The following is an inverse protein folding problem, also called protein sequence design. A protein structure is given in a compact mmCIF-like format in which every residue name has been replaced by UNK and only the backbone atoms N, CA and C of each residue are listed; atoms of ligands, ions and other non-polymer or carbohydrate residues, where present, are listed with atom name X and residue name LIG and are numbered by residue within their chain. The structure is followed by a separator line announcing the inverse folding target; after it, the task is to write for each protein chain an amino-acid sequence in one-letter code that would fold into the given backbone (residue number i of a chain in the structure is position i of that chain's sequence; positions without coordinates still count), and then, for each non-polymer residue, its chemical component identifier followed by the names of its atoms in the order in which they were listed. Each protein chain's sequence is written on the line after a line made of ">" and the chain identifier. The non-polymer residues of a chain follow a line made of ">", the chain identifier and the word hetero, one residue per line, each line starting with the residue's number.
data_IF_175608268568
#
_entry.id   IF_175608268568
#
_cell.length_a   1.000
_cell.length_b   1.000
_cell.length_c   1.000
_cell.angle_alpha   90.00
_cell.angle_beta   90.00
_cell.angle_gamma   90.00
#
_symmetry.space_group_name_H-M   'P 1'
#
loop_
_entity.id
_entity.type
_entity.pdbx_description
1 polymer ?
#
# COMPACT_ATOMS: atom_id res chain seq x y z
N UNK A 1 -52.50 -13.47 -15.40
CA UNK A 1 -52.70 -13.13 -13.78
C UNK A 1 -53.31 -13.82 -13.15
N UNK A 2 -55.09 -13.95 -13.57
CA UNK A 2 -55.69 -15.26 -12.78
C UNK A 2 -55.33 -16.37 -12.42
N UNK A 3 -54.49 -17.06 -13.50
CA UNK A 3 -54.06 -18.42 -13.26
C UNK A 3 -52.64 -18.57 -12.13
N UNK A 4 -52.09 -17.40 -11.55
CA UNK A 4 -51.46 -17.78 -10.19
C UNK A 4 -51.96 -17.47 -9.05
N UNK A 5 -52.79 -16.50 -8.77
CA UNK A 5 -54.04 -16.27 -8.07
C UNK A 5 -54.61 -17.44 -7.63
N UNK A 6 -54.92 -18.46 -8.08
CA UNK A 6 -55.33 -19.68 -8.15
C UNK A 6 -54.41 -21.02 -7.59
N UNK A 7 -53.97 -20.30 -7.76
CA UNK A 7 -51.87 -21.47 -6.92
C UNK A 7 -52.03 -20.91 -5.50
N UNK A 8 -52.55 -20.07 -5.35
CA UNK A 8 -52.36 -19.52 -3.90
C UNK A 8 -53.05 -20.25 -2.61
N UNK A 9 -52.00 -20.62 -1.30
CA UNK A 9 -52.99 -21.50 -0.35
C UNK A 9 -52.98 -20.48 0.56
N UNK A 10 -54.43 -20.97 1.25
CA UNK A 10 -54.55 -19.95 1.81
C UNK A 10 -54.47 -20.47 3.24
N UNK A 11 -54.48 -19.83 4.34
CA UNK A 11 -54.12 -20.01 5.89
C UNK A 11 -55.21 -20.04 6.64
N UNK A 12 -56.49 -19.20 6.36
CA UNK A 12 -57.89 -19.19 7.35
C UNK A 12 -58.95 -18.91 6.02
N UNK A 13 -60.10 -18.89 6.25
CA UNK A 13 -61.30 -18.49 5.39
C UNK A 13 -61.81 -17.27 5.26
N UNK A 14 -61.58 -16.97 4.41
CA UNK A 14 -61.91 -15.61 3.61
C UNK A 14 -60.44 -14.65 3.73
N UNK A 15 -59.40 -14.86 3.42
CA UNK A 15 -58.03 -14.67 3.28
C UNK A 15 -58.06 -14.15 1.77
N UNK A 16 -58.50 -15.25 1.36
CA UNK A 16 -58.62 -14.83 -0.21
C UNK A 16 -59.19 -13.95 -0.67
N UNK A 17 -60.41 -12.89 0.55
CA UNK A 17 -61.39 -11.64 -0.10
C UNK A 17 -59.87 -10.79 0.25
N UNK A 18 -59.25 -11.14 1.12
CA UNK A 18 -58.48 -9.40 1.89
C UNK A 18 -57.27 -9.45 1.04
N UNK A 19 -57.12 -8.25 0.24
CA UNK A 19 -56.49 -7.22 -0.36
C UNK A 19 -55.55 -7.37 0.23
N UNK A 20 -54.99 -7.65 1.56
CA UNK A 20 -53.56 -6.95 1.78
C UNK A 20 -52.89 -8.85 2.43
N UNK A 21 -53.99 -9.85 2.14
CA UNK A 21 -53.33 -11.35 1.78
C UNK A 21 -53.13 -11.80 0.73
N UNK A 22 -54.05 -11.06 -0.32
CA UNK A 22 -54.01 -11.51 -1.35
C UNK A 22 -52.37 -10.60 -2.41
N UNK A 23 -51.75 -9.44 -2.08
CA UNK A 23 -50.86 -8.99 -1.84
C UNK A 23 -49.88 -9.58 -1.67
N UNK A 24 -49.83 -9.73 -0.54
CA UNK A 24 -48.47 -10.79 0.34
C UNK A 24 -48.44 -12.10 -0.22
N UNK A 25 -49.41 -12.60 -1.48
CA UNK A 25 -49.18 -13.91 -1.76
C UNK A 25 -48.27 -13.58 -3.28
N UNK A 26 -48.72 -12.34 -3.86
CA UNK A 26 -48.08 -12.32 -4.78
C UNK A 26 -46.88 -11.71 -4.60
N UNK A 27 -46.46 -11.16 -3.39
CA UNK A 27 -45.61 -10.64 -3.10
C UNK A 27 -44.04 -11.37 -2.73
N UNK A 28 -45.10 -12.95 -2.32
CA UNK A 28 -44.24 -14.19 -2.20
C UNK A 28 -44.09 -14.80 -3.28
N UNK A 29 -44.65 -14.78 -4.37
CA UNK A 29 -44.86 -15.50 -5.76
C UNK A 29 -43.89 -15.01 -6.38
N UNK A 30 -43.83 -13.90 -6.62
CA UNK A 30 -43.14 -13.00 -7.46
C UNK A 30 -41.74 -12.00 -7.24
N UNK A 31 -41.34 -12.48 -5.62
CA UNK A 31 -40.33 -11.94 -4.78
C UNK A 31 -39.42 -12.98 -4.93
N UNK A 32 -37.92 -12.75 -6.49
CA UNK A 32 -37.11 -13.77 -6.22
C UNK A 32 -36.46 -14.21 -5.02
N UNK A 33 -36.62 -15.13 -4.53
CA UNK A 33 -36.21 -15.51 -3.00
C UNK A 33 -35.14 -14.99 -2.86
N UNK A 34 -34.99 -14.11 -1.87
CA UNK A 34 -33.53 -13.39 -1.60
C UNK A 34 -32.53 -14.69 -0.95
N UNK A 35 -32.07 -15.06 -2.00
CA UNK A 35 -31.06 -15.81 -1.68
C UNK A 35 -29.74 -15.13 -0.79
N UNK A 36 -29.85 -15.08 0.36
CA UNK A 36 -29.54 -14.38 1.37
C UNK A 36 -27.76 -14.96 1.77
N UNK A 37 -27.84 -16.62 1.12
CA UNK A 37 -26.59 -17.02 1.15
C UNK A 37 -25.26 -16.63 0.14
N UNK A 38 -25.93 -16.61 -0.92
CA UNK A 38 -25.55 -16.20 -2.20
C UNK A 38 -24.95 -14.28 -2.14
N UNK A 39 -25.63 -13.78 -1.69
CA UNK A 39 -25.33 -12.61 -1.65
C UNK A 39 -24.06 -12.24 -0.47
N UNK A 40 -24.03 -12.96 0.58
CA UNK A 40 -23.14 -13.49 1.90
C UNK A 40 -22.12 -13.95 1.11
N UNK A 41 -22.31 -15.12 0.02
CA UNK A 41 -20.87 -15.40 -0.53
C UNK A 41 -20.42 -14.17 -1.55
N UNK A 42 -20.86 -13.84 -2.41
CA UNK A 42 -21.11 -12.53 -3.17
C UNK A 42 -20.24 -10.98 -2.45
N UNK A 43 -20.67 -11.36 -1.19
CA UNK A 43 -20.25 -10.25 -0.72
C UNK A 43 -18.74 -10.24 0.34
N UNK A 44 -18.40 -11.99 0.74
CA UNK A 44 -17.36 -12.29 1.33
C UNK A 44 -16.29 -12.63 0.08
N UNK A 45 -16.58 -12.90 -0.91
CA UNK A 45 -15.26 -13.21 -1.92
C UNK A 45 -14.89 -11.86 -2.92
N UNK A 46 -16.38 -10.72 -2.07
CA UNK A 46 -15.24 -9.51 -3.17
C UNK A 46 -14.49 -8.80 -2.61
N UNK A 47 -13.40 -8.63 -3.36
CA UNK A 47 -11.72 -7.95 -3.38
C UNK A 47 -11.54 -6.87 -4.47
N UNK A 48 -10.86 -5.76 -3.64
CA UNK A 48 -10.47 -4.83 -4.96
C UNK A 48 -9.63 -4.90 -6.08
N UNK A 49 -10.84 -4.62 -6.90
CA UNK A 49 -9.93 -4.75 -8.42
C UNK A 49 -8.80 -3.47 -8.65
N UNK A 50 -7.89 -4.37 -9.65
CA UNK A 50 -6.41 -3.35 -10.10
C UNK A 50 -6.37 -2.03 -9.96
N UNK A 51 -7.59 -1.75 -11.14
CA UNK A 51 -7.65 -0.30 -11.37
C UNK A 51 -9.07 0.90 -10.51
N UNK A 52 -9.81 -0.28 -9.54
CA UNK A 52 -10.74 0.29 -8.80
C UNK A 52 -9.86 1.12 -7.58
N UNK A 53 -10.75 2.38 -7.49
CA UNK A 53 -10.63 3.19 -6.39
C UNK A 53 -11.02 2.53 -5.42
N UNK A 54 -10.44 3.06 -4.08
CA UNK A 54 -10.80 2.27 -2.88
C UNK A 54 -12.40 2.81 -2.27
N UNK A 55 -12.88 4.30 -2.68
CA UNK A 55 -14.46 4.57 -2.47
C UNK A 55 -15.28 3.98 -3.41
N UNK A 56 -14.72 3.24 -4.54
CA UNK A 56 -15.51 2.29 -5.47
C UNK A 56 -15.91 1.15 -4.82
N UNK A 57 -14.85 0.87 -4.54
CA UNK A 57 -14.35 -0.63 -3.87
C UNK A 57 -15.29 -0.86 -2.35
N UNK A 58 -15.05 0.26 -1.67
CA UNK A 58 -15.93 0.51 -0.40
C UNK A 58 -17.43 0.55 -1.03
N UNK A 59 -18.14 1.44 -1.60
CA UNK A 59 -19.15 2.04 -1.98
C UNK A 59 -20.24 0.46 -2.14
N UNK A 60 -19.14 -0.34 -3.19
CA UNK A 60 -19.57 -1.51 -4.00
C UNK A 60 -19.55 -2.41 -2.73
N UNK A 61 -19.18 -3.14 -1.39
CA UNK A 61 -18.93 -3.28 -0.27
C UNK A 61 -20.30 -3.18 0.45
N UNK A 62 -20.59 -1.51 0.68
CA UNK A 62 -21.75 -1.11 1.29
C UNK A 62 -22.96 -1.86 0.60
N UNK A 63 -22.82 -1.68 -0.64
CA UNK A 63 -24.45 -1.83 -1.29
C UNK A 63 -24.54 -3.60 -1.30
N UNK A 64 -23.66 -4.62 -1.48
CA UNK A 64 -23.44 -5.71 -1.19
C UNK A 64 -24.05 -5.95 0.19
N UNK A 65 -23.72 -5.23 1.46
CA UNK A 65 -24.30 -5.45 2.69
C UNK A 65 -25.37 -5.57 3.00
N UNK A 66 -26.08 -4.43 1.63
CA UNK A 66 -27.52 -4.25 2.47
C UNK A 66 -28.18 -5.56 2.06
N UNK A 67 -28.20 -6.38 1.46
CA UNK A 67 -29.11 -7.87 1.13
C UNK A 67 -28.42 -8.76 1.56
N UNK A 68 -27.27 -8.48 2.52
CA UNK A 68 -26.75 -9.41 3.64
C UNK A 68 -27.48 -10.07 4.83
N UNK A 69 -28.39 -9.39 4.94
CA UNK A 69 -29.36 -8.93 6.66
C UNK A 69 -27.72 -9.29 7.93
N UNK A 70 -27.36 -8.66 7.85
CA UNK A 70 -26.28 -8.37 8.65
C UNK A 70 -26.46 -7.77 10.01
N UNK A 71 -27.42 -7.24 10.25
CA UNK A 71 -28.47 -6.39 11.12
C UNK A 71 -27.10 -5.88 11.78
N UNK A 72 -26.69 -5.45 12.91
CA UNK A 72 -25.86 -4.92 14.28
C UNK A 72 -24.34 -5.13 13.54
N UNK A 73 -24.21 -6.28 13.09
CA UNK A 73 -22.77 -6.79 12.65
C UNK A 73 -22.19 -6.05 10.87
N UNK A 74 -23.10 -5.89 10.44
CA UNK A 74 -22.85 -5.09 9.25
C UNK A 74 -21.53 -4.30 9.28
N UNK A 75 -21.14 -2.93 10.04
CA UNK A 75 -20.54 -2.22 9.98
C UNK A 75 -19.01 -3.12 10.13
N UNK A 76 -19.10 -3.84 11.09
CA UNK A 76 -17.74 -4.96 10.99
C UNK A 76 -17.52 -5.93 10.31
N UNK A 77 -18.66 -6.43 10.10
CA UNK A 77 -17.77 -7.15 8.57
C UNK A 77 -17.62 -6.65 7.82
N UNK A 78 -18.39 -5.27 7.37
CA UNK A 78 -17.59 -4.17 5.96
C UNK A 78 -16.22 -3.86 6.55
N UNK A 79 -16.00 -3.54 7.80
CA UNK A 79 -14.11 -3.48 7.75
C UNK A 79 -13.60 -4.49 7.59
N UNK A 80 -13.80 -5.55 8.31
CA UNK A 80 -13.27 -6.86 7.87
C UNK A 80 -13.29 -7.49 6.48
N UNK A 81 -13.93 -7.08 5.52
CA UNK A 81 -13.82 -7.47 4.09
C UNK A 81 -12.88 -6.06 3.96
N UNK A 82 -13.33 -4.86 4.06
CA UNK A 82 -12.00 -4.04 3.54
C UNK A 82 -10.45 -4.59 4.06
N UNK A 83 -10.27 -5.19 5.20
CA UNK A 83 -9.16 -5.33 5.51
C UNK A 83 -8.62 -6.80 4.61
N UNK A 84 -9.41 -7.64 4.60
CA UNK A 84 -8.95 -8.82 3.64
C UNK A 84 -9.32 -8.67 2.16
N UNK A 85 -9.87 -7.64 1.38
CA UNK A 85 -9.91 -7.29 0.26
C UNK A 85 -9.40 -6.50 -0.54
N UNK A 86 -9.03 -5.18 0.04
CA UNK A 86 -7.75 -4.18 0.16
C UNK A 86 -6.67 -4.57 -0.63
N UNK A 87 -6.80 -4.39 -2.05
CA UNK A 87 -5.42 -4.78 -3.36
C UNK A 87 -3.52 -4.45 -2.49
N UNK A 88 -3.51 -2.93 -1.65
CA UNK A 88 -2.59 -2.83 -1.59
C UNK A 88 -2.06 -3.68 -0.14
N UNK A 89 -0.92 -4.48 0.04
CA UNK A 89 -0.53 -5.14 0.92
C UNK A 89 -0.06 -4.27 2.16
N UNK A 90 0.81 -2.73 1.82
CA UNK A 90 1.40 -2.42 2.94
C UNK A 90 0.18 -1.31 3.91
N UNK A 91 -1.32 -1.13 3.28
CA UNK A 91 -2.73 -0.56 3.63
C UNK A 91 -3.19 -1.47 4.84
N UNK A 92 -2.92 -3.06 4.48
CA UNK A 92 -3.49 -3.98 4.52
C UNK A 92 -2.73 -4.26 6.01
N UNK A 93 -1.48 -4.04 6.02
CA UNK A 93 -0.40 -4.49 7.41
C UNK A 93 -0.67 -2.74 8.20
N UNK A 94 -0.94 -1.62 7.88
CA UNK A 94 -1.39 -0.70 8.42
C UNK A 94 -2.16 -1.48 9.21
N UNK A 95 -3.70 -1.42 8.23
CA UNK A 95 -5.28 -1.86 9.51
C UNK A 95 -5.25 -2.81 10.32
N UNK A 96 -4.04 -3.87 10.11
CA UNK A 96 -4.03 -5.09 11.48
C UNK A 96 -3.31 -4.20 12.31
N UNK A 97 -2.48 -3.53 12.38
CA UNK A 97 -2.03 -2.79 13.57
C UNK A 97 -2.47 -1.91 14.43
N UNK A 98 -4.11 -1.80 13.74
CA UNK A 98 -5.02 -0.64 14.72
C UNK A 98 -5.65 -1.43 15.42
N UNK A 99 -5.19 -1.48 16.80
CA UNK A 99 -6.19 -2.69 18.06
C UNK A 99 -7.61 -2.08 17.85
N UNK A 100 -8.28 -0.71 17.87
CA UNK A 100 -9.62 -0.15 17.72
C UNK A 100 -9.66 0.19 16.42
N UNK A 101 -9.86 -0.78 15.23
CA UNK A 101 -10.45 -0.89 14.32
C UNK A 101 -11.86 -0.07 14.11
N UNK A 102 -11.95 0.52 13.83
CA UNK A 102 -13.64 1.24 13.47
C UNK A 102 -14.19 0.64 11.88
N UNK A 103 -15.73 0.74 11.27
CA UNK A 103 -14.82 0.80 10.08
C UNK A 103 -14.62 2.45 9.68
N UNK A 104 -15.22 3.66 10.51
CA UNK A 104 -14.73 4.93 9.83
C UNK A 104 -13.30 5.27 9.98
N UNK A 105 -12.60 4.79 11.08
CA UNK A 105 -11.36 4.75 11.07
C UNK A 105 -10.77 4.16 9.94
N UNK A 106 -10.99 2.48 9.76
CA UNK A 106 -10.51 2.27 8.37
C UNK A 106 -10.70 2.75 7.07
N UNK A 107 -11.82 3.23 6.92
CA UNK A 107 -11.95 4.18 5.46
C UNK A 107 -10.83 5.54 5.65
N UNK A 108 -11.00 6.06 6.30
CA UNK A 108 -9.92 6.96 6.83
C UNK A 108 -8.40 7.06 6.18
N UNK A 109 -8.14 5.73 7.02
CA UNK A 109 -6.76 5.32 6.77
C UNK A 109 -5.89 4.92 5.23
N UNK A 110 -7.11 4.35 4.90
CA UNK A 110 -6.81 3.47 3.35
C UNK A 110 -7.23 4.71 2.47
N UNK A 111 -8.29 5.95 2.40
CA UNK A 111 -8.07 7.18 1.71
C UNK A 111 -6.89 7.84 1.89
N UNK A 112 -6.16 7.90 3.26
CA UNK A 112 -5.30 8.57 3.30
C UNK A 112 -4.01 8.42 2.64
N UNK A 113 -4.14 6.73 2.70
CA UNK A 113 -2.91 6.08 2.02
C UNK A 113 -3.28 6.36 0.49
N UNK A 114 -4.36 6.04 0.15
CA UNK A 114 -4.38 6.42 -1.79
C UNK A 114 -4.10 7.71 -1.98
N UNK A 115 -4.23 8.25 -1.39
CA UNK A 115 -3.93 10.11 -1.43
C UNK A 115 -2.35 10.23 -1.91
N UNK A 116 -1.84 9.57 -0.63
CA UNK A 116 -0.24 9.78 -0.28
C UNK A 116 0.22 8.43 -1.37
N UNK A 117 -0.08 7.89 -2.10
CA UNK A 117 0.37 7.49 -2.83
C UNK A 117 0.32 7.85 -4.26
N UNK A 118 -0.95 8.69 -4.65
CA UNK A 118 -0.82 9.34 -5.48
C UNK A 118 0.05 10.97 -5.61
N UNK A 119 0.51 11.17 -4.41
CA UNK A 119 1.23 12.55 -4.03
C UNK A 119 2.70 11.67 -4.03
N UNK A 120 3.03 10.90 -3.67
CA UNK A 120 4.71 10.42 -4.27
C UNK A 120 4.71 10.20 -5.63
N UNK A 121 3.86 9.45 -6.43
CA UNK A 121 3.83 9.68 -7.96
C UNK A 121 4.42 10.96 -8.42
N UNK A 122 3.90 12.09 -8.34
CA UNK A 122 3.75 13.00 -8.59
C UNK A 122 5.24 14.06 -8.18
N UNK A 123 5.43 13.35 -6.90
CA UNK A 123 6.99 13.69 -6.32
C UNK A 123 8.17 12.84 -7.21
N UNK A 124 7.84 11.70 -7.35
CA UNK A 124 8.55 11.14 -8.26
C UNK A 124 9.16 11.69 -9.66
N UNK A 125 7.42 11.57 -10.06
CA UNK A 125 7.50 11.94 -11.71
C UNK A 125 8.08 13.77 -11.76
N UNK A 126 8.07 14.27 -11.15
CA UNK A 126 8.29 16.11 -11.11
C UNK A 126 9.93 15.80 -10.49
N UNK A 127 10.64 14.95 -9.94
CA UNK A 127 12.11 14.81 -9.69
C UNK A 127 12.94 14.83 -11.25
N UNK A 128 12.49 14.15 -12.04
CA UNK A 128 12.88 14.11 -13.32
C UNK A 128 13.46 15.52 -13.96
N UNK A 129 12.81 16.42 -13.70
CA UNK A 129 12.72 18.16 -14.48
C UNK A 129 13.55 18.84 -13.32
N UNK A 130 14.56 18.83 -12.15
CA UNK A 130 15.26 19.59 -11.48
C UNK A 130 16.50 18.72 -11.58
N UNK A 131 17.26 18.11 -12.56
CA UNK A 131 18.39 17.88 -12.64
C UNK A 131 19.63 18.70 -13.07
N UNK A 132 19.26 19.95 -12.43
CA UNK A 132 20.02 21.25 -12.20
C UNK A 132 20.90 20.98 -11.44
N UNK A 133 22.39 20.51 -12.38
CA UNK A 133 23.96 20.14 -11.95
C UNK A 133 24.10 21.85 -11.44
N UNK A 134 23.99 21.95 -9.95
CA UNK A 134 24.62 22.62 -9.06
C UNK A 134 26.02 22.19 -8.45
N UNK A 135 27.31 22.11 -9.92
CA UNK A 135 28.33 21.82 -9.36
C UNK A 135 28.46 22.84 -7.82
N UNK A 136 28.82 22.09 -6.80
CA UNK A 136 28.53 22.83 -5.58
C UNK A 136 30.36 23.07 -5.57
N UNK A 137 30.79 23.92 -5.90
CA UNK A 137 32.28 24.75 -5.79
C UNK A 137 32.62 24.31 -4.43
N UNK A 138 33.59 23.75 -3.62
CA UNK A 138 34.60 24.15 -2.86
C UNK A 138 34.97 25.32 -2.21
N UNK A 139 34.28 26.27 -1.60
CA UNK A 139 35.19 27.06 -0.86
C UNK A 139 35.38 27.12 0.27
N UNK A 140 36.70 26.76 0.66
CA UNK A 140 37.35 26.93 1.92
C UNK A 140 37.10 28.15 2.91
N UNK A 141 36.44 27.68 4.14
CA UNK A 141 36.68 28.92 4.91
C UNK A 141 37.67 27.81 6.11
N UNK A 142 39.00 28.98 6.23
CA UNK A 142 39.49 28.62 7.46
C UNK A 142 39.10 29.01 8.37
N UNK A 143 38.49 28.04 9.35
CA UNK A 143 39.02 28.77 10.92
C UNK A 143 39.76 27.96 11.69
N UNK A 144 41.00 28.29 12.46
CA UNK A 144 41.90 28.19 13.22
C UNK A 144 41.06 28.09 14.51
N UNK A 145 41.30 26.97 15.71
CA UNK A 145 41.84 27.18 16.51
C UNK A 145 41.67 25.78 17.49
N UNK A 146 42.90 24.78 17.71
CA UNK A 146 43.16 24.43 18.64
C UNK A 146 42.65 23.02 19.41
N UNK A 147 43.44 22.18 19.57
CA UNK A 147 44.23 21.35 20.48
C UNK A 147 43.12 20.27 20.77
N UNK A 148 43.25 19.50 21.57
CA UNK A 148 43.54 18.61 22.26
C UNK A 148 43.63 16.81 21.99
N UNK A 149 45.25 16.44 21.82
CA UNK A 149 45.18 15.12 22.76
C UNK A 149 44.41 13.96 22.46
N UNK A 150 45.06 12.86 21.46
CA UNK A 150 45.16 11.63 22.29
C UNK A 150 46.30 10.69 21.27
N UNK A 151 47.27 10.71 21.07
CA UNK A 151 47.66 9.27 20.86
C UNK A 151 47.64 8.28 20.97
N UNK A 152 46.88 7.46 20.31
CA UNK A 152 47.62 5.94 20.63
C UNK A 152 47.64 4.94 19.21
N UNK A 153 48.36 4.27 19.34
CA UNK A 153 48.92 3.08 18.41
C UNK A 153 47.82 2.99 17.01
N UNK A 154 48.26 3.00 16.50
CA UNK A 154 48.30 1.69 14.90
C UNK A 154 49.28 0.72 14.95
N UNK A 155 48.80 0.09 15.28
CA UNK A 155 49.85 -1.01 14.98
C UNK A 155 49.72 -1.40 13.45
N UNK A 156 51.04 -2.01 13.59
CA UNK A 156 51.22 -2.80 12.03
C UNK A 156 50.74 -3.80 12.12
N UNK A 157 49.95 -4.37 11.38
CA UNK A 157 49.69 -5.80 10.92
C UNK A 157 48.20 -5.80 10.24
N UNK A 158 48.49 -5.57 8.58
CA UNK A 158 47.14 -6.61 8.38
C UNK A 158 47.79 -6.21 6.80
N UNK A 159 48.55 -7.46 6.80
CA UNK A 159 49.38 -8.20 5.54
C UNK A 159 47.61 -8.94 4.82
N UNK A 160 46.80 -7.66 4.13
CA UNK A 160 46.35 -8.25 2.82
C UNK A 160 46.70 -8.66 1.44
N UNK A 161 47.43 -9.46 1.41
CA UNK A 161 47.68 -9.59 -0.11
C UNK A 161 46.58 -9.60 -1.04
N UNK A 162 45.38 -8.74 -1.17
CA UNK A 162 44.36 -8.45 -2.00
C UNK A 162 44.93 -7.44 -2.92
N UNK A 163 44.63 -8.15 -4.24
CA UNK A 163 45.02 -6.96 -6.04
C UNK A 163 43.84 -5.81 -5.58
N UNK A 164 44.17 -4.74 -5.48
CA UNK A 164 43.36 -3.77 -5.92
C UNK A 164 43.43 -2.81 -6.72
N UNK A 165 42.34 -2.35 -7.33
CA UNK A 165 42.49 -1.02 -8.20
C UNK A 165 42.92 0.24 -8.01
N UNK A 166 43.91 0.38 -8.31
CA UNK A 166 45.05 1.59 -7.79
C UNK A 166 44.76 2.80 -8.43
N UNK A 167 44.17 3.51 -7.82
CA UNK A 167 43.40 5.37 -7.87
C UNK A 167 44.28 5.89 -8.87
N UNK A 168 45.89 5.67 -8.83
CA UNK A 168 47.14 6.81 -9.06
C UNK A 168 48.04 6.14 -10.35
N UNK A 169 47.21 4.51 -11.25
CA UNK A 169 47.93 4.02 -12.20
C UNK A 169 47.26 3.38 -13.21
N UNK A 170 45.95 3.19 -12.65
CA UNK A 170 44.65 2.71 -13.06
C UNK A 170 44.53 1.53 -13.54
N UNK A 171 45.78 0.42 -12.94
CA UNK A 171 45.99 -0.85 -13.06
C UNK A 171 45.57 -1.72 -11.88
N UNK A 172 45.22 -3.17 -11.77
CA UNK A 172 44.97 -3.47 -10.34
C UNK A 172 46.59 -4.68 -10.30
N UNK A 173 47.41 -4.17 -8.78
CA UNK A 173 48.27 -4.55 -8.26
C UNK A 173 48.61 -4.31 -6.55
N UNK A 174 49.37 -5.08 -5.73
CA UNK A 174 49.61 -4.80 -4.10
C UNK A 174 49.71 -3.03 -3.68
N UNK A 175 49.89 -3.46 -2.32
CA UNK A 175 50.23 -1.88 -1.63
C UNK A 175 51.69 -1.89 -2.06
N UNK A 176 51.71 -0.30 -2.27
CA UNK A 176 53.70 -0.27 -2.98
C UNK A 176 54.14 -0.65 -4.11
N UNK A 177 53.27 -1.28 -5.23
CA UNK A 177 53.62 -1.92 -6.19
C UNK A 177 53.51 -0.78 -7.41
N UNK A 178 52.96 0.55 -7.25
CA UNK A 178 52.25 1.14 -8.28
C UNK A 178 53.49 1.74 -9.20
N UNK A 179 53.59 1.20 -10.13
CA UNK A 179 54.79 2.42 -11.05
C UNK A 179 54.49 3.93 -10.99
N UNK A 180 53.92 4.18 -10.72
CA UNK A 180 53.51 5.86 -10.54
C UNK A 180 53.88 6.05 -9.18
N UNK A 181 54.14 4.68 -7.91
CA UNK A 181 54.70 5.40 -6.97
C UNK A 181 56.13 6.65 -6.34
N UNK A 182 55.87 7.14 -6.06
CA UNK A 182 57.28 8.28 -5.85
C UNK A 182 57.86 9.02 -6.91
N UNK A 183 56.70 9.15 -8.11
CA UNK A 183 56.84 9.97 -9.43
C UNK A 183 56.04 10.95 -9.42
N UNK A 184 57.01 11.98 -10.03
CA UNK A 184 55.79 13.40 -10.28
C UNK A 184 55.02 13.24 -11.96
N UNK A 185 53.76 13.71 -11.33
CA UNK A 185 52.81 13.43 -12.91
C UNK A 185 53.61 14.70 -13.49
N UNK A 186 53.80 14.41 -14.92
CA UNK A 186 53.79 15.18 -16.25
C UNK A 186 53.00 16.35 -16.32
N UNK A 187 51.05 15.93 -15.88
CA UNK A 187 50.52 16.77 -16.19
C UNK A 187 50.52 17.84 -14.87
N UNK A 188 50.43 17.64 -14.03
CA UNK A 188 50.01 18.60 -12.65
C UNK A 188 51.38 18.92 -11.63
N UNK A 189 52.38 18.10 -12.28
CA UNK A 189 53.49 18.16 -11.44
C UNK A 189 53.79 18.38 -9.63
N UNK A 190 52.89 17.69 -9.45
CA UNK A 190 52.75 16.89 -8.08
C UNK A 190 53.40 15.29 -8.03
N UNK A 191 54.03 15.23 -6.57
CA UNK A 191 54.30 13.60 -6.34
C UNK A 191 53.30 12.60 -6.33
N UNK A 192 53.23 11.57 -6.66
CA UNK A 192 52.24 10.35 -6.48
C UNK A 192 52.41 9.63 -5.61
#
# INVERSE_FOLDING_TARGET
>A
ELDVYDTFVWTAVGDDKKIAKVLEKFDEHYEPRKNVTYERYIFFTRAQETCETIDQYVTTLKRLSDTCEFGTLRNTLTKNRIVLGVKNQKIRERLLREPDLTLDKSLDLVRAAERTEMHIKVINDGSAVHGINHKKSKFNERNSQEENSKKSNRTENSLTSEVFNCRNCGTKHKGKECPAYGKTCHRCRKSN
#
